data_IF_237422418330
#
_entry.id   IF_237422418330
#
_cell.length_a   1.000
_cell.length_b   1.000
_cell.length_c   1.000
_cell.angle_alpha   90.00
_cell.angle_beta   90.00
_cell.angle_gamma   90.00
#
_symmetry.space_group_name_H-M   'P 1'
#
loop_
_entity.id
_entity.type
_entity.pdbx_description
1 polymer ?
#
# COMPACT_ATOMS: atom_id res chain seq x y z
N UNK A 1 14.68 -5.75 20.82
CA UNK A 1 14.42 -6.62 21.71
C UNK A 1 13.03 -6.78 22.09
N UNK A 2 12.73 -7.97 22.08
CA UNK A 2 10.90 -8.52 22.28
C UNK A 2 10.27 -7.49 23.10
N UNK A 3 11.25 -6.65 24.11
CA UNK A 3 10.25 -6.17 25.20
C UNK A 3 10.17 -4.59 24.89
N UNK A 4 10.58 -4.20 23.67
CA UNK A 4 10.44 -2.74 23.23
C UNK A 4 9.21 -2.90 22.36
N UNK A 5 8.84 -3.60 21.83
CA UNK A 5 7.34 -3.93 21.05
C UNK A 5 6.21 -3.85 21.83
N UNK A 6 6.19 -4.74 23.39
CA UNK A 6 5.34 -4.83 24.53
C UNK A 6 4.50 -2.82 24.99
N UNK A 7 5.76 -2.08 24.94
CA UNK A 7 5.80 -0.81 25.53
C UNK A 7 5.44 0.17 24.27
N UNK A 8 5.12 -0.38 23.48
CA UNK A 8 4.59 1.03 22.69
C UNK A 8 3.21 0.57 21.72
N UNK A 9 2.55 -0.29 22.35
CA UNK A 9 1.19 -0.88 21.51
C UNK A 9 0.72 0.63 21.54
N UNK A 10 0.34 1.30 22.89
CA UNK A 10 -0.65 2.36 22.52
C UNK A 10 0.15 3.95 22.08
N UNK A 11 1.15 4.40 21.87
CA UNK A 11 1.90 5.12 21.23
C UNK A 11 1.46 5.75 20.26
N UNK A 12 1.86 6.66 19.63
CA UNK A 12 1.46 7.18 18.51
C UNK A 12 2.48 7.14 17.80
N UNK A 13 2.85 7.23 16.57
CA UNK A 13 3.88 6.85 15.54
C UNK A 13 5.15 5.98 16.11
N UNK A 14 4.58 5.11 16.06
CA UNK A 14 5.16 3.92 16.59
C UNK A 14 5.27 2.46 15.85
N UNK A 15 6.23 2.56 14.70
CA UNK A 15 6.10 1.35 13.81
C UNK A 15 6.85 0.23 14.53
N UNK A 16 6.68 -1.27 13.96
CA UNK A 16 6.51 -2.09 14.70
C UNK A 16 8.26 -2.35 13.76
N UNK A 17 8.42 -2.72 12.74
CA UNK A 17 9.33 -2.98 12.17
C UNK A 17 9.76 -1.59 10.86
N UNK A 18 11.16 -1.36 10.58
CA UNK A 18 11.34 -0.71 9.55
C UNK A 18 12.44 -0.68 8.57
N UNK A 19 12.91 -1.84 8.05
CA UNK A 19 13.71 -2.03 7.08
C UNK A 19 13.88 -1.21 6.43
N UNK A 20 15.34 -0.95 6.23
CA UNK A 20 15.65 0.42 5.73
C UNK A 20 17.11 0.25 4.68
N UNK A 21 16.64 0.40 3.48
CA UNK A 21 17.92 -0.07 2.35
C UNK A 21 18.77 -1.32 2.72
N UNK A 22 17.64 -2.74 2.96
CA UNK A 22 18.09 -3.63 3.57
C UNK A 22 17.84 -5.03 2.18
N UNK A 23 18.87 -5.90 2.60
CA UNK A 23 18.58 -7.41 1.74
C UNK A 23 18.46 -8.33 2.27
N UNK A 24 17.90 -9.69 1.72
CA UNK A 24 18.07 -10.90 2.35
C UNK A 24 17.12 -10.94 3.40
N UNK A 25 16.27 -10.12 3.69
CA UNK A 25 15.47 -10.05 4.95
C UNK A 25 14.27 -11.02 4.91
N UNK A 26 14.60 -12.01 6.11
CA UNK A 26 12.87 -12.78 6.28
C UNK A 26 12.56 -12.30 8.00
N UNK A 27 11.14 -11.60 7.65
CA UNK A 27 10.17 -11.95 8.51
C UNK A 27 9.45 -12.97 8.91
N UNK A 28 9.55 -14.09 10.20
CA UNK A 28 8.76 -14.98 10.42
C UNK A 28 8.34 -15.26 11.49
N UNK A 29 7.09 -15.65 11.44
CA UNK A 29 6.20 -16.30 12.55
C UNK A 29 6.14 -14.86 13.74
N UNK A 30 6.24 -13.89 13.07
CA UNK A 30 6.37 -12.65 14.38
C UNK A 30 4.50 -11.83 14.02
N UNK A 31 4.43 -11.93 16.05
CA UNK A 31 3.24 -10.80 16.01
C UNK A 31 3.54 -9.64 16.21
N UNK A 32 2.86 -8.74 15.39
CA UNK A 32 3.00 -6.94 15.56
C UNK A 32 1.82 -6.35 15.59
N UNK A 33 1.42 -5.85 16.94
CA UNK A 33 0.32 -4.84 17.47
C UNK A 33 0.75 -3.75 17.90
N UNK A 34 0.43 -2.00 17.11
CA UNK A 34 1.57 -0.75 16.99
C UNK A 34 0.56 0.19 17.34
N UNK A 35 0.98 0.89 17.26
CA UNK A 35 0.23 2.63 16.73
C UNK A 35 0.67 3.69 15.81
N UNK A 36 1.34 2.35 15.04
CA UNK A 36 1.47 3.47 13.39
C UNK A 36 1.62 1.70 12.49
N UNK A 37 2.37 1.99 11.62
CA UNK A 37 2.60 1.05 10.45
C UNK A 37 3.49 -0.15 11.14
N UNK A 38 2.42 -1.71 10.93
CA UNK A 38 3.32 -2.46 11.45
C UNK A 38 5.01 -2.97 11.02
N UNK A 39 4.72 -3.08 9.58
CA UNK A 39 6.02 -2.78 9.07
C UNK A 39 6.21 -1.52 7.84
N UNK A 40 7.10 -1.20 8.10
CA UNK A 40 7.39 -0.27 6.99
C UNK A 40 8.59 -0.25 6.29
N UNK A 41 8.35 -0.58 4.84
CA UNK A 41 9.52 -1.17 4.30
C UNK A 41 10.24 0.32 3.51
N UNK A 42 11.46 0.78 3.53
CA UNK A 42 12.00 2.01 3.20
C UNK A 42 13.04 1.97 2.55
N UNK A 43 13.63 2.72 1.51
CA UNK A 43 15.10 2.81 1.18
C UNK A 43 15.51 4.31 0.87
N UNK A 44 15.53 4.94 2.12
CA UNK A 44 15.72 5.97 2.43
C UNK A 44 15.29 7.68 1.78
N UNK A 45 15.34 8.77 2.34
CA UNK A 45 15.37 9.96 1.75
C UNK A 45 15.97 10.10 0.65
N UNK A 46 15.70 10.91 -0.34
CA UNK A 46 16.11 11.71 -1.76
C UNK A 46 17.64 11.91 -1.38
N UNK A 47 18.12 12.79 -0.78
CA UNK A 47 19.28 13.20 -0.14
C UNK A 47 20.04 11.89 -0.07
N UNK A 48 19.80 10.76 0.69
CA UNK A 48 20.25 9.73 1.26
C UNK A 48 20.35 8.50 0.14
N UNK A 49 19.57 8.59 -0.64
CA UNK A 49 19.48 8.09 -2.03
C UNK A 49 20.35 8.55 -2.81
N UNK A 50 21.24 9.56 -2.76
CA UNK A 50 21.75 10.28 -4.27
C UNK A 50 23.08 9.79 -3.57
N UNK A 51 23.34 9.09 -2.58
CA UNK A 51 25.12 9.01 -1.95
C UNK A 51 25.01 7.29 -1.82
N UNK A 52 24.05 6.86 -1.39
CA UNK A 52 23.86 5.45 -1.08
C UNK A 52 23.18 4.61 -1.70
N UNK A 53 22.45 5.20 -2.74
CA UNK A 53 21.43 4.20 -3.92
C UNK A 53 21.22 2.81 -3.62
N UNK A 54 20.85 2.39 -2.78
CA UNK A 54 21.06 0.85 -1.64
C UNK A 54 19.12 0.53 -2.00
N UNK A 55 18.84 0.06 -2.80
CA UNK A 55 17.12 -0.29 -2.59
C UNK A 55 16.78 -1.29 -1.46
N UNK A 56 15.54 -1.17 -0.97
CA UNK A 56 15.16 -2.86 -0.41
C UNK A 56 15.10 -3.63 -0.99
N UNK A 57 15.46 -4.78 -1.08
CA UNK A 57 15.23 -5.73 -2.10
C UNK A 57 15.44 -7.32 -1.20
N UNK A 58 14.54 -8.16 -2.02
CA UNK A 58 14.90 -9.68 -1.76
C UNK A 58 14.86 -9.47 -0.09
N UNK A 59 13.23 -9.35 0.06
CA UNK A 59 12.44 -9.74 1.57
C UNK A 59 11.05 -10.62 1.83
N UNK A 60 11.00 -11.75 2.26
CA UNK A 60 10.62 -12.17 2.69
C UNK A 60 9.51 -12.05 3.89
N UNK A 61 8.11 -11.58 3.84
CA UNK A 61 7.62 -11.58 5.60
C UNK A 61 6.52 -12.94 5.13
N UNK A 62 6.81 -14.08 6.27
CA UNK A 62 5.45 -15.02 6.60
C UNK A 62 5.30 -15.31 7.36
N UNK A 63 3.95 -15.63 7.81
CA UNK A 63 3.30 -16.42 8.96
C UNK A 63 3.43 -15.79 9.94
N UNK A 64 2.69 -14.17 9.55
CA UNK A 64 2.95 -13.43 10.96
C UNK A 64 1.39 -12.78 10.71
N UNK A 65 1.55 -12.28 12.39
CA UNK A 65 0.28 -11.69 12.53
C UNK A 65 0.21 -9.84 12.70
N UNK A 66 -0.13 -9.36 12.08
CA UNK A 66 -0.17 -7.94 11.87
C UNK A 66 -1.24 -7.28 12.82
N UNK A 67 -1.22 -6.11 13.59
CA UNK A 67 -2.35 -5.68 14.41
C UNK A 67 -2.68 -4.60 14.62
N UNK A 68 -3.75 -3.78 14.74
CA UNK A 68 -3.95 -2.66 15.42
C UNK A 68 -3.23 -1.53 14.80
N UNK A 69 -2.45 -1.64 13.38
CA UNK A 69 -1.51 -0.25 13.04
C UNK A 69 -2.29 0.25 11.97
N UNK A 70 -1.40 1.35 11.69
CA UNK A 70 -2.09 2.03 10.26
C UNK A 70 -2.09 1.69 8.68
N UNK A 71 -1.02 0.62 8.93
CA UNK A 71 -0.51 -0.36 8.00
C UNK A 71 -0.35 -1.18 8.55
N UNK A 72 -0.27 -2.68 7.87
CA UNK A 72 0.00 -4.24 8.35
C UNK A 72 1.34 -4.16 7.54
N UNK A 73 1.75 -3.75 6.24
CA UNK A 73 3.18 -3.62 5.45
C UNK A 73 2.55 -2.47 4.69
N UNK A 74 3.78 -1.87 5.05
CA UNK A 74 3.39 -0.19 4.56
C UNK A 74 5.20 -0.25 3.64
N UNK A 75 4.93 0.11 2.77
CA UNK A 75 5.87 0.69 1.46
C UNK A 75 6.27 2.04 1.31
N UNK A 76 6.92 2.79 2.34
CA UNK A 76 7.14 3.92 2.10
C UNK A 76 7.23 4.57 3.48
N UNK A 77 6.75 5.82 3.57
CA UNK A 77 7.27 7.20 2.34
C UNK A 77 8.90 7.03 1.81
N UNK A 78 9.48 6.96 2.72
CA UNK A 78 11.12 7.05 2.31
C UNK A 78 11.76 5.64 1.75
N UNK A 79 11.00 5.94 0.09
CA UNK A 79 11.59 5.04 -0.93
C UNK A 79 12.10 5.54 -2.20
N UNK A 80 13.89 6.71 -2.02
CA UNK A 80 13.86 7.42 -3.14
C UNK A 80 14.99 6.06 -3.57
N UNK A 81 15.66 5.23 -3.04
CA UNK A 81 16.39 4.21 -3.46
C UNK A 81 15.99 3.08 -4.18
N UNK A 82 14.68 3.22 -4.10
CA UNK A 82 13.29 1.67 -4.66
C UNK A 82 13.32 0.43 -3.56
N UNK A 83 12.10 0.10 -4.06
CA UNK A 83 11.68 -1.37 -3.22
C UNK A 83 11.63 -2.60 -4.03
N UNK A 84 11.93 -3.66 -4.20
CA UNK A 84 11.44 -4.70 -5.52
C UNK A 84 11.80 -5.83 -4.70
N UNK A 85 11.08 -7.14 -5.07
CA UNK A 85 11.65 -8.22 -4.91
C UNK A 85 10.98 -8.23 -3.55
N UNK A 86 9.81 -8.53 -2.60
CA UNK A 86 9.13 -8.13 -1.49
C UNK A 86 7.95 -9.03 -2.01
N UNK A 87 7.93 -10.36 -1.27
CA UNK A 87 6.71 -11.24 -1.21
C UNK A 87 6.54 -11.46 0.37
N UNK A 88 5.01 -11.07 0.47
CA UNK A 88 4.03 -11.09 2.09
C UNK A 88 2.68 -12.32 1.82
N UNK A 89 3.74 -13.41 2.76
CA UNK A 89 2.40 -14.61 2.11
C UNK A 89 2.04 -15.30 3.68
N UNK A 90 1.43 -15.80 3.54
CA UNK A 90 0.49 -17.07 4.96
C UNK A 90 0.43 -16.23 5.85
N UNK A 91 0.31 -14.87 5.80
CA UNK A 91 -0.10 -13.65 6.78
C UNK A 91 -1.75 -13.39 7.42
N UNK A 92 -2.13 -12.97 8.92
CA UNK A 92 -3.38 -12.98 9.38
C UNK A 92 -2.58 -10.83 9.48
N UNK A 93 -4.13 -9.80 8.73
CA UNK A 93 -4.13 -9.06 9.37
C UNK A 93 -5.30 -8.54 10.07
N UNK A 94 -4.85 -7.62 11.46
CA UNK A 94 -6.29 -7.97 12.11
C UNK A 94 -6.59 -6.14 12.59
N UNK A 95 -7.97 -5.50 12.62
CA UNK A 95 -8.19 -4.27 12.96
C UNK A 95 -6.89 -3.17 12.60
N UNK A 96 -6.38 -3.41 11.35
CA UNK A 96 -5.04 -2.47 10.79
C UNK A 96 -6.17 -1.29 9.51
N UNK A 97 -5.46 -0.02 9.79
CA UNK A 97 -6.24 0.83 8.62
C UNK A 97 -6.12 0.71 7.49
N UNK A 98 -4.95 -0.31 7.54
CA UNK A 98 -4.71 -0.45 5.41
C UNK A 98 -3.73 -1.89 5.78
N UNK A 99 -4.18 -2.98 4.86
CA UNK A 99 -3.79 -4.45 4.63
C UNK A 99 -2.21 -4.05 4.16
N UNK A 100 -2.25 -4.12 2.92
CA UNK A 100 -1.17 -2.85 1.95
C UNK A 100 -1.48 -1.24 2.08
N UNK A 101 0.08 -0.42 2.31
CA UNK A 101 0.24 0.79 2.39
C UNK A 101 0.96 1.33 1.20
N UNK A 102 0.86 1.49 0.30
CA UNK A 102 1.95 1.74 -0.45
C UNK A 102 1.91 3.60 -0.82
N UNK A 103 2.79 3.91 0.12
CA UNK A 103 2.94 5.83 0.61
C UNK A 103 4.35 6.33 -0.68
N UNK A 104 4.26 6.88 -1.86
CA UNK A 104 4.86 7.68 -2.91
C UNK A 104 4.21 9.17 -3.06
N UNK A 105 4.86 9.70 -3.93
CA UNK A 105 4.92 11.05 -4.38
C UNK A 105 5.61 11.51 -5.75
N UNK A 106 5.37 12.56 -6.27
CA UNK A 106 6.80 13.32 -6.86
C UNK A 106 7.54 13.73 -5.76
N UNK A 107 8.51 13.70 -6.40
CA UNK A 107 9.91 14.32 -5.66
C UNK A 107 10.44 13.31 -5.09
N UNK A 108 10.10 11.86 -5.20
CA UNK A 108 10.89 10.70 -4.63
C UNK A 108 12.00 10.07 -5.26
N UNK A 109 12.06 11.05 -6.67
CA UNK A 109 13.26 10.58 -7.77
C UNK A 109 12.97 9.57 -8.65
N UNK A 110 13.76 9.22 -9.77
CA UNK A 110 13.83 8.17 -10.80
C UNK A 110 14.26 6.86 -10.30
N UNK A 111 14.95 6.57 -8.83
CA UNK A 111 15.73 5.58 -8.53
C UNK A 111 14.36 5.01 -7.64
N UNK A 112 13.57 5.50 -6.98
CA UNK A 112 12.21 5.06 -6.65
C UNK A 112 11.35 4.20 -7.49
N UNK A 113 11.72 3.30 -7.21
CA UNK A 113 11.08 1.98 -8.21
C UNK A 113 10.49 1.34 -7.82
N UNK A 114 9.14 0.76 -7.40
CA UNK A 114 8.53 -0.07 -6.66
C UNK A 114 8.23 -1.30 -7.77
N UNK A 115 8.80 -2.29 -7.45
CA UNK A 115 8.45 -3.94 -8.44
C UNK A 115 8.67 -5.12 -7.66
N UNK A 116 7.76 -5.63 -8.09
CA UNK A 116 7.82 -7.15 -7.88
C UNK A 116 6.92 -7.37 -6.45
N UNK A 117 6.05 -6.57 -5.84
CA UNK A 117 5.65 -6.71 -4.98
C UNK A 117 4.20 -7.54 -4.57
N UNK A 118 4.44 -8.56 -4.03
CA UNK A 118 3.13 -9.66 -3.68
C UNK A 118 3.14 -9.89 -2.44
N UNK A 119 1.43 -9.81 -2.65
CA UNK A 119 0.58 -10.47 -1.42
C UNK A 119 -0.27 -11.95 -1.66
N UNK A 120 0.30 -12.75 -0.81
CA UNK A 120 -0.52 -14.49 -1.28
C UNK A 120 -0.84 -15.22 0.11
N UNK A 121 -2.05 -15.34 -0.32
CA UNK A 121 -2.75 -16.23 1.11
C UNK A 121 -2.75 -15.80 2.75
N UNK A 122 -3.64 -14.47 2.32
CA UNK A 122 -3.66 -13.76 3.59
C UNK A 122 -4.97 -13.26 3.85
N UNK A 123 -5.13 -13.83 5.07
CA UNK A 123 -6.76 -13.50 5.82
C UNK A 123 -6.61 -12.08 6.52
N UNK A 124 -7.53 -11.18 6.27
CA UNK A 124 -7.68 -9.93 6.72
C UNK A 124 -9.02 -9.63 7.40
N UNK A 125 -9.45 -9.34 8.87
CA UNK A 125 -10.14 -9.35 9.34
C UNK A 125 -10.12 -7.36 10.01
N UNK A 126 -11.33 -6.99 10.24
CA UNK A 126 -11.77 -5.90 10.29
C UNK A 126 -10.73 -4.67 10.01
N UNK A 127 -10.37 -5.22 8.70
CA UNK A 127 -9.18 -3.78 8.04
C UNK A 127 -9.77 -2.81 7.22
N UNK A 128 -10.00 -1.48 7.84
CA UNK A 128 -10.74 -0.28 6.89
C UNK A 128 -10.64 -0.12 5.40
N UNK A 129 -9.07 -0.83 5.20
CA UNK A 129 -9.24 -1.01 3.25
C UNK A 129 -8.19 -1.38 3.23
N UNK A 130 -8.61 -2.80 2.66
CA UNK A 130 -7.39 -3.63 2.23
C UNK A 130 -5.92 -3.22 1.48
N UNK A 131 -6.03 -2.66 0.46
CA UNK A 131 -5.01 -2.08 0.03
C UNK A 131 -5.20 -0.34 -0.74
N UNK A 132 -4.19 -0.07 -0.25
CA UNK A 132 -3.61 1.35 -0.48
C UNK A 132 -2.86 1.78 -1.51
N UNK A 133 -2.84 2.32 -2.77
CA UNK A 133 -1.47 3.07 -3.39
C UNK A 133 -1.91 4.23 -3.85
N UNK A 134 -1.47 5.09 -3.00
CA UNK A 134 -0.78 6.61 -3.03
C UNK A 134 0.37 7.10 -3.31
N UNK A 135 0.20 7.50 -4.73
CA UNK A 135 0.97 8.07 -5.46
C UNK A 135 1.11 9.47 -5.31
N UNK A 136 0.14 10.44 -4.08
CA UNK A 136 0.51 11.85 -4.02
C UNK A 136 0.26 11.89 -2.49
N UNK A 137 0.83 11.25 -1.86
CA UNK A 137 0.99 11.42 -0.13
C UNK A 137 1.81 12.91 0.30
N UNK A 138 0.95 13.47 1.26
CA UNK A 138 1.27 14.41 1.42
C UNK A 138 1.76 14.64 2.52
N UNK A 139 2.01 14.36 3.42
CA UNK A 139 3.02 13.99 4.68
C UNK A 139 4.25 14.93 4.87
N UNK A 140 5.01 15.02 3.79
CA UNK A 140 5.94 15.89 3.81
C UNK A 140 6.24 17.60 4.11
N UNK A 141 6.73 18.65 4.07
CA UNK A 141 6.50 19.64 4.02
C UNK A 141 6.26 20.29 2.77
N UNK A 142 6.50 19.61 1.62
CA UNK A 142 6.18 20.32 0.62
C UNK A 142 4.66 19.60 -0.13
N UNK A 143 4.58 18.51 0.75
CA UNK A 143 3.31 17.31 0.19
C UNK A 143 2.28 18.17 -0.44
N UNK A 144 1.47 19.55 0.00
CA UNK A 144 0.28 20.15 -0.21
C UNK A 144 0.72 20.32 -1.07
N UNK A 145 1.55 21.13 -1.80
CA UNK A 145 2.06 21.76 -2.88
C UNK A 145 1.11 21.39 -4.18
N UNK A 146 0.69 22.13 -5.08
CA UNK A 146 0.37 21.64 -6.58
C UNK A 146 1.24 20.78 -6.90
N UNK A 147 2.56 20.90 -6.70
CA UNK A 147 3.37 19.68 -7.58
C UNK A 147 3.29 18.33 -6.91
N UNK A 148 2.89 18.18 -6.11
CA UNK A 148 2.38 16.86 -5.59
C UNK A 148 1.17 16.64 -5.94
N UNK A 149 -0.02 17.31 -5.63
CA UNK A 149 -1.27 17.28 -5.34
C UNK A 149 -2.15 17.09 -6.94
N UNK A 150 -1.46 17.93 -7.66
CA UNK A 150 -2.01 18.01 -8.96
C UNK A 150 -2.25 16.58 -9.74
N UNK A 151 -3.86 16.61 -10.24
CA UNK A 151 -3.92 14.94 -10.74
C UNK A 151 -3.75 15.09 -11.76
N UNK A 152 -3.20 16.19 -12.52
CA UNK A 152 -3.32 16.49 -13.90
C UNK A 152 -1.42 16.24 -14.49
N UNK A 153 -1.13 15.45 -15.62
CA UNK A 153 0.08 14.42 -15.56
C UNK A 153 1.12 15.78 -15.69
N UNK A 154 2.47 15.75 -15.51
CA UNK A 154 3.12 16.79 -15.16
C UNK A 154 4.21 16.06 -16.09
N UNK A 155 5.35 16.67 -16.52
CA UNK A 155 6.67 16.17 -17.19
C UNK A 155 7.40 14.94 -16.72
N UNK A 156 7.63 13.83 -17.10
CA UNK A 156 8.39 12.86 -16.90
C UNK A 156 9.83 13.33 -16.28
N UNK A 157 10.39 13.40 -14.98
CA UNK A 157 11.94 13.86 -15.12
C UNK A 157 12.58 13.21 -13.81
N UNK A 158 13.59 13.79 -13.55
CA UNK A 158 14.61 12.62 -12.48
C UNK A 158 13.54 12.46 -11.40
N UNK A 159 12.70 13.43 -11.01
CA UNK A 159 12.03 13.57 -9.45
C UNK A 159 10.32 12.11 -9.86
N UNK A 160 10.55 11.88 -10.79
CA UNK A 160 9.54 11.04 -10.88
C UNK A 160 9.19 9.67 -10.73
N UNK A 161 9.06 9.20 -9.36
CA UNK A 161 9.25 7.94 -9.06
C UNK A 161 7.85 6.54 -10.00
N UNK A 162 8.16 5.43 -10.27
CA UNK A 162 7.50 4.46 -10.86
C UNK A 162 6.90 3.39 -10.10
N UNK A 163 5.91 3.00 -10.19
CA UNK A 163 5.37 1.47 -9.74
C UNK A 163 5.48 0.30 -10.97
N UNK A 164 5.87 -0.89 -11.14
CA UNK A 164 5.82 -1.61 -11.73
C UNK A 164 4.98 -2.50 -11.52
N UNK A 165 5.04 -3.61 -10.89
CA UNK A 165 4.27 -4.94 -10.79
C UNK A 165 4.03 -4.81 -9.43
N UNK A 166 2.49 -5.19 -9.13
CA UNK A 166 2.15 -5.45 -7.50
C UNK A 166 1.05 -5.85 -8.10
N UNK A 167 0.93 -7.53 -7.01
CA UNK A 167 0.16 -8.70 -6.68
C UNK A 167 -0.55 -9.09 -5.72
N UNK A 168 -1.66 -9.01 -5.87
CA UNK A 168 -2.44 -9.84 -4.67
C UNK A 168 -3.71 -10.96 -5.01
N UNK A 169 -2.97 -12.11 -4.33
CA UNK A 169 -3.55 -13.55 -4.65
C UNK A 169 -4.35 -13.88 -3.55
N UNK A 170 -4.88 -14.71 -3.58
CA UNK A 170 -5.75 -15.87 -2.76
C UNK A 170 -5.77 -14.97 -1.35
N UNK A 171 -6.71 -13.99 -1.33
CA UNK A 171 -6.87 -13.16 -0.25
C UNK A 171 -8.07 -13.31 0.21
N UNK A 172 -8.65 -13.39 1.53
CA UNK A 172 -10.03 -13.10 1.82
C UNK A 172 -10.05 -11.91 2.95
N UNK A 173 -10.97 -10.84 2.62
CA UNK A 173 -10.63 -9.99 3.29
C UNK A 173 -12.32 -9.68 3.84
N UNK A 174 -12.26 -10.03 5.25
CA UNK A 174 -13.64 -9.50 6.18
C UNK A 174 -14.23 -8.33 6.77
N UNK A 175 -15.00 -8.38 6.96
CA UNK A 175 -15.56 -6.55 7.94
C UNK A 175 -14.43 -5.35 7.43
N UNK A 176 -14.62 -5.33 6.16
CA UNK A 176 -13.99 -4.42 5.36
C UNK A 176 -14.82 -2.91 5.65
N UNK A 177 -14.66 -1.82 5.76
CA UNK A 177 -15.21 -0.25 6.00
C UNK A 177 -14.84 0.15 5.34
N UNK A 178 -14.07 0.95 4.53
CA UNK A 178 -13.98 1.82 3.41
C UNK A 178 -14.08 1.47 2.39
N UNK A 179 -13.34 0.87 1.69
CA UNK A 179 -13.36 0.59 0.26
C UNK A 179 -12.27 -1.00 0.55
N UNK A 180 -12.83 -1.70 -0.67
CA UNK A 180 -11.71 -3.33 -1.43
C UNK A 180 -10.42 -2.53 -1.42
N UNK A 181 -10.26 -1.62 -2.66
CA UNK A 181 -8.94 -1.27 -2.67
C UNK A 181 -9.13 0.65 -3.13
N UNK A 182 -7.78 1.02 -2.93
CA UNK A 182 -8.24 2.61 -3.40
C UNK A 182 -6.70 2.62 -3.93
N UNK A 183 -6.66 2.69 -5.27
CA UNK A 183 -4.88 2.43 -6.15
C UNK A 183 -5.20 3.64 -6.82
N UNK A 184 -4.13 4.33 -6.45
CA UNK A 184 -4.04 6.13 -7.37
C UNK A 184 -2.35 6.39 -7.75
N UNK A 185 -1.96 5.88 -9.37
CA UNK A 185 -0.76 6.09 -9.64
C UNK A 185 -0.50 7.34 -9.81
N UNK A 186 0.90 7.85 -10.60
CA UNK A 186 0.37 9.19 -11.08
C UNK A 186 0.26 9.22 -12.85
N UNK A 187 -0.71 10.16 -13.41
CA UNK A 187 -0.68 10.13 -14.71
C UNK A 187 0.10 10.02 -15.44
N UNK A 188 1.03 10.69 -15.24
CA UNK A 188 2.28 10.53 -16.43
C UNK A 188 3.42 9.60 -15.76
N UNK A 189 2.87 8.69 -14.33
CA UNK A 189 4.06 7.84 -14.33
C UNK A 189 2.91 6.49 -13.26
N UNK A 190 2.00 5.70 -14.21
CA UNK A 190 1.02 4.73 -14.33
C UNK A 190 1.68 3.43 -13.38
N UNK A 191 0.86 2.90 -12.97
CA UNK A 191 1.23 1.66 -12.15
C UNK A 191 0.97 0.61 -13.62
N UNK A 192 2.31 -0.08 -13.89
CA UNK A 192 2.37 -0.20 -15.31
C UNK A 192 1.73 -1.84 -15.30
N UNK A 193 1.38 -2.78 -13.70
CA UNK A 193 0.95 -3.99 -14.14
C UNK A 193 0.11 -3.76 -12.56
N UNK A 194 -1.23 -4.11 -12.31
CA UNK A 194 -1.90 -4.43 -11.18
C UNK A 194 -2.59 -5.46 -10.94
N UNK A 195 -2.47 -6.45 -10.22
CA UNK A 195 -3.17 -8.00 -10.09
C UNK A 195 -3.96 -8.26 -9.53
N UNK A 196 -4.97 -8.84 -9.35
CA UNK A 196 -6.06 -9.23 -8.39
C UNK A 196 -6.41 -10.84 -8.54
N UNK A 197 -6.31 -11.42 -8.06
CA UNK A 197 -6.45 -13.30 -8.39
C UNK A 197 -6.65 -13.58 -7.16
N UNK A 198 -7.73 -14.86 -6.99
CA UNK A 198 -9.24 -15.09 -6.11
C UNK A 198 -9.29 -14.35 -5.13
N UNK A 199 -9.73 -13.22 -5.02
CA UNK A 199 -9.62 -11.96 -4.22
C UNK A 199 -11.19 -11.95 -3.46
N UNK A 200 -11.48 -12.42 -2.05
CA UNK A 200 -12.51 -12.09 -2.05
C UNK A 200 -13.14 -10.34 -0.75
N UNK A 201 -13.79 -9.75 -1.07
CA UNK A 201 -13.76 -9.19 0.21
C UNK A 201 -15.39 -8.62 0.51
N UNK A 202 -15.53 -8.76 1.91
CA UNK A 202 -16.66 -8.54 2.34
C UNK A 202 -16.82 -7.02 3.49
N UNK A 203 -18.13 -6.86 3.84
CA UNK A 203 -18.08 -5.26 4.54
C UNK A 203 -18.64 -5.46 6.18
N UNK A 204 -18.12 -4.84 6.84
CA UNK A 204 -19.23 -4.72 7.99
C UNK A 204 -20.81 -4.17 8.04
N UNK A 205 -21.12 -4.93 8.74
CA UNK A 205 -22.71 -4.83 8.93
C UNK A 205 -23.02 -3.37 9.93
N UNK A 206 -22.02 -2.87 10.24
CA UNK A 206 -21.92 -1.10 10.84
C UNK A 206 -20.81 -0.89 10.37
N UNK A 207 -20.05 -0.95 9.19
CA UNK A 207 -18.86 0.26 8.20
C UNK A 207 -18.75 1.20 8.67
N UNK A 208 -18.03 1.64 8.86
CA UNK A 208 -17.33 3.05 9.39
C UNK A 208 -17.11 3.52 8.65
N UNK A 209 -17.28 5.05 8.01
CA UNK A 209 -16.37 5.73 7.25
C UNK A 209 -15.42 6.25 7.38
N UNK A 210 -14.75 6.24 6.37
CA UNK A 210 -13.41 6.87 6.85
C UNK A 210 -12.20 7.45 5.47
N UNK A 211 -11.25 7.97 5.80
CA UNK A 211 -10.35 8.27 4.61
C UNK A 211 -9.47 7.12 4.52
N UNK A 212 -9.61 6.70 2.86
CA UNK A 212 -8.84 5.55 2.35
C UNK A 212 -7.33 6.08 2.45
N UNK A 213 -7.11 7.13 2.44
CA UNK A 213 -5.42 7.74 1.99
C UNK A 213 -5.29 9.27 2.04
N UNK A 214 -3.99 8.83 2.88
CA UNK A 214 -3.40 10.60 2.81
C UNK A 214 -3.39 11.17 1.70
N UNK A 215 -3.84 11.74 1.02
CA UNK A 215 -3.85 12.46 -0.10
C UNK A 215 -4.93 13.66 0.06
N UNK A 216 -4.58 14.94 -0.42
CA UNK A 216 -5.40 15.77 -1.29
C UNK A 216 -6.91 15.28 -2.07
N UNK A 217 -8.12 16.04 -1.75
CA UNK A 217 -9.12 15.52 -2.33
C UNK A 217 -9.61 13.93 -2.01
N UNK A 218 -9.26 13.64 -1.07
CA UNK A 218 -9.67 11.89 -0.83
C UNK A 218 -10.82 12.19 0.60
N UNK A 219 -12.15 12.25 0.50
CA UNK A 219 -13.11 12.23 0.75
C UNK A 219 -13.22 11.16 1.57
N UNK A 220 -14.06 11.39 3.02
CA UNK A 220 -14.55 10.37 3.76
C UNK A 220 -15.49 9.32 2.88
N UNK A 221 -15.38 7.86 2.67
CA UNK A 221 -16.42 6.89 1.94
C UNK A 221 -16.67 5.76 2.75
N UNK A 222 -17.50 5.37 2.69
CA UNK A 222 -18.00 3.56 3.26
C UNK A 222 -18.28 2.80 1.96
N UNK A 223 -17.92 1.34 2.07
CA UNK A 223 -18.09 0.39 1.40
C UNK A 223 -18.47 0.63 -0.48
N UNK A 224 -16.91 1.15 -0.43
CA UNK A 224 -16.76 1.05 -1.71
C UNK A 224 -16.09 0.41 -2.31
N UNK A 225 -16.05 -0.35 -3.44
CA UNK A 225 -15.36 -1.61 -4.53
C UNK A 225 -13.53 -1.36 -4.41
N UNK A 226 -13.52 -1.57 -5.49
CA UNK A 226 -12.21 -1.16 -6.55
C UNK A 226 -12.31 -0.02 -6.76
N UNK A 227 -11.25 1.46 -6.34
CA UNK A 227 -11.04 2.62 -6.52
C UNK A 227 -9.67 2.56 -7.44
N UNK A 228 -10.04 2.79 -8.67
CA UNK A 228 -8.23 2.14 -9.59
C UNK A 228 -7.92 3.74 -10.08
N UNK A 229 -7.19 4.40 -10.24
CA UNK A 229 -6.94 5.36 -11.40
C UNK A 229 -5.25 5.20 -11.47
N UNK A 230 -5.45 5.66 -12.91
CA UNK A 230 -3.62 5.88 -13.48
C UNK A 230 -3.16 4.12 -13.43
N UNK A 231 -3.56 3.85 -14.10
CA UNK A 231 -2.85 2.15 -14.42
C UNK A 231 -3.10 1.75 -15.74
N UNK A 232 -1.62 1.18 -15.92
CA UNK A 232 -1.74 0.85 -17.92
C UNK A 232 -2.53 -0.35 -18.45
N UNK A 233 -1.97 -1.35 -16.77
CA UNK A 233 -3.08 -3.06 -16.93
C UNK A 233 -3.55 -3.15 -15.96
N UNK A 234 -4.75 -3.58 -15.43
CA UNK A 234 -5.28 -4.14 -14.35
C UNK A 234 -5.75 -5.75 -14.81
N UNK A 235 -5.71 -6.21 -14.17
CA UNK A 235 -5.87 -7.64 -14.61
C UNK A 235 -6.43 -8.16 -13.13
N UNK A 236 -8.21 -8.85 -13.21
CA UNK A 236 -8.73 -9.22 -12.70
C UNK A 236 -9.70 -10.49 -12.44
N UNK A 237 -8.68 -11.61 -11.95
CA UNK A 237 -9.31 -13.17 -11.78
C UNK A 237 -10.20 -13.53 -10.98
N UNK A 238 -11.37 -13.99 -10.70
CA UNK A 238 -12.01 -14.27 -9.51
C UNK A 238 -11.99 -13.13 -8.40
N UNK A 239 -12.44 -11.88 -8.50
CA UNK A 239 -12.63 -11.03 -8.08
C UNK A 239 -14.12 -11.10 -7.39
N UNK A 240 -14.62 -11.42 -6.07
CA UNK A 240 -15.43 -10.63 -5.43
C UNK A 240 -16.01 -9.75 -4.21
N UNK A 241 -16.95 -9.10 -4.29
CA UNK A 241 -16.83 -7.99 -3.67
C UNK A 241 -18.22 -8.16 -3.11
N UNK A 242 -18.42 -8.12 -1.92
CA UNK A 242 -19.65 -8.34 -1.50
C UNK A 242 -20.02 -7.29 -0.32
N UNK A 243 -21.26 -6.75 -1.01
CA UNK A 243 -22.17 -5.55 -0.28
C UNK A 243 -21.69 -4.04 -0.23
N UNK A 244 -20.87 -4.17 -1.29
CA UNK A 244 -20.55 -2.73 -1.64
C UNK A 244 -21.55 -1.33 -1.65
N UNK A 245 -21.73 -0.48 -1.49
CA UNK A 245 -21.98 0.60 -1.95
C UNK A 245 -21.87 1.33 -3.50
N UNK A 246 -23.09 1.08 -4.53
CA UNK A 246 -22.65 1.50 -5.83
C UNK A 246 -21.59 0.60 -6.47
N UNK A 247 -20.99 1.03 -7.59
CA UNK A 247 -19.84 0.16 -8.49
C UNK A 247 -19.15 -0.76 -7.64
N UNK A 248 -19.01 -2.26 -8.14
CA UNK A 248 -18.06 -2.96 -7.24
C UNK A 248 -16.60 -2.05 -7.82
N UNK A 249 -16.28 -1.82 -8.98
CA UNK A 249 -15.30 -1.76 -10.08
C UNK A 249 -15.31 -0.12 -10.25
N UNK A 250 -14.69 0.98 -10.18
CA UNK A 250 -14.51 1.91 -10.52
C UNK A 250 -12.84 2.10 -10.83
N UNK A 251 -12.82 2.69 -12.35
CA UNK A 251 -11.66 2.68 -13.16
C UNK A 251 -11.39 4.07 -14.06
N UNK A 252 -10.11 4.43 -13.29
CA UNK A 252 -10.48 5.94 -14.23
C UNK A 252 -9.18 5.73 -14.85
N UNK A 253 -8.47 6.00 -16.06
CA UNK A 253 -7.30 6.38 -16.81
C UNK A 253 -6.65 4.77 -16.74
N UNK A 254 -7.40 4.21 -17.03
CA UNK A 254 -6.71 2.67 -16.68
C UNK A 254 -6.85 1.86 -18.29
N UNK A 255 -5.70 1.80 -18.95
CA UNK A 255 -5.26 1.56 -20.24
C UNK A 255 -6.06 0.38 -20.82
N UNK A 256 -5.54 -1.03 -19.72
CA UNK A 256 -6.30 -2.04 -20.44
C UNK A 256 -6.77 -2.76 -18.91
N UNK A 257 -7.83 -3.22 -18.92
CA UNK A 257 -8.32 -4.11 -17.61
C UNK A 257 -8.74 -5.76 -18.28
N UNK A 258 -7.90 -6.33 -18.21
CA UNK A 258 -8.35 -8.13 -18.33
C UNK A 258 -9.10 -8.45 -17.23
N UNK A 259 -10.21 -9.38 -17.40
CA UNK A 259 -11.21 -9.75 -16.93
C UNK A 259 -11.50 -11.26 -16.92
N UNK A 260 -11.50 -12.48 -16.08
CA UNK A 260 -12.13 -13.38 -16.26
C UNK A 260 -13.59 -13.50 -16.94
#
# INVERSE_FOLDING_TARGET
>A
GLGDVYKRQNSHNTDGLDPESCQDVLVLGTYISVGDDCIAIKSGKIYMAQKEKTPTEDMTVRQCCMRDGHGAVTVGSEIAAGVKDVHIRDCMFMNTDRGLRVKTRRGRGKLSVLDDISFENIDMDNVMTPFVVNSFYFCDPDGKTEYVGSRKPLPVDDRTPSIKSLTFKDINAKNCHVAGAYIFGLPESKVEKLTFENINFSYAKDAKPGVAAMMLGCDEASRQGLIVSNVEKLILKNVNIEGCDGEAIVADNVDKIERD
#
